data_IF_777723476256
#
_entry.id   IF_777723476256
#
_cell.length_a   1.000
_cell.length_b   1.000
_cell.length_c   1.000
_cell.angle_alpha   90.00
_cell.angle_beta   90.00
_cell.angle_gamma   90.00
#
_symmetry.space_group_name_H-M   'P 1'
#
loop_
_entity.id
_entity.type
_entity.pdbx_description
1 polymer ?
#
# COMPACT_ATOMS: atom_id res chain seq x y z
N UNK A 1 22.94 -0.70 1.33
CA UNK A 1 22.68 0.05 2.73
C UNK A 1 21.61 -0.83 3.29
N UNK A 2 22.02 -1.69 5.24
CA UNK A 2 21.52 -2.71 5.93
C UNK A 2 19.97 -1.67 6.27
N UNK A 3 19.02 -2.31 6.89
CA UNK A 3 18.36 -2.07 7.69
C UNK A 3 18.35 -1.52 8.84
N UNK A 4 18.22 -0.38 9.09
CA UNK A 4 18.45 0.71 10.56
C UNK A 4 18.42 -0.53 11.55
N UNK A 5 18.48 -0.44 12.65
CA UNK A 5 17.76 -1.28 13.59
C UNK A 5 16.82 -1.02 14.28
N UNK A 6 16.27 -0.27 13.47
CA UNK A 6 14.33 -0.01 14.04
C UNK A 6 13.76 -0.72 12.53
N UNK A 7 15.12 -1.84 11.56
CA UNK A 7 14.07 -2.71 10.82
C UNK A 7 13.23 -2.17 9.72
N UNK A 8 13.76 -1.16 9.48
CA UNK A 8 12.70 -0.33 8.10
C UNK A 8 14.55 0.66 6.98
N UNK A 9 14.18 0.97 6.13
CA UNK A 9 14.94 1.66 5.27
C UNK A 9 14.15 3.46 5.28
N UNK A 10 15.76 3.77 5.11
CA UNK A 10 15.60 5.29 4.87
C UNK A 10 14.05 6.06 3.66
N UNK A 11 14.33 4.91 2.32
CA UNK A 11 13.12 4.86 1.98
C UNK A 11 11.95 5.02 1.69
N UNK A 12 11.47 3.34 2.73
CA UNK A 12 10.61 3.32 3.64
C UNK A 12 9.71 5.05 4.56
N UNK A 13 10.98 5.56 5.30
CA UNK A 13 10.48 6.93 6.20
C UNK A 13 9.91 7.48 4.73
N UNK A 14 10.82 8.48 3.57
CA UNK A 14 10.32 9.11 3.01
C UNK A 14 9.05 8.60 2.42
N UNK A 15 8.65 7.49 1.82
CA UNK A 15 7.39 6.98 1.08
C UNK A 15 6.29 7.01 2.28
N UNK A 16 6.83 6.90 3.46
CA UNK A 16 5.07 7.10 4.39
C UNK A 16 5.31 8.43 4.47
N UNK A 17 6.36 9.45 4.75
CA UNK A 17 6.22 10.49 4.39
C UNK A 17 5.33 11.20 3.72
N UNK A 18 5.05 10.71 1.91
CA UNK A 18 4.66 11.33 0.92
C UNK A 18 5.79 11.92 0.18
N UNK A 19 7.24 12.37 0.49
CA UNK A 19 8.18 13.17 0.22
C UNK A 19 8.56 12.72 -0.84
N UNK A 20 8.20 12.91 -2.01
CA UNK A 20 8.56 12.62 -3.54
C UNK A 20 10.10 13.18 -3.83
N UNK A 21 10.30 14.08 -3.51
CA UNK A 21 11.91 14.72 -3.88
C UNK A 21 12.83 13.99 -3.50
N UNK A 22 12.41 13.28 -1.67
CA UNK A 22 13.49 12.71 -1.08
C UNK A 22 13.58 11.31 -1.71
N UNK A 23 12.34 10.98 -1.72
CA UNK A 23 12.40 9.41 -2.51
C UNK A 23 13.52 9.45 -4.06
N UNK A 24 13.17 10.25 -4.54
CA UNK A 24 14.04 10.55 -6.02
C UNK A 24 15.44 10.42 -5.63
N UNK A 25 16.14 11.49 -5.15
CA UNK A 25 17.32 11.67 -4.62
C UNK A 25 17.65 10.56 -3.80
N UNK A 26 16.56 9.66 -3.43
CA UNK A 26 16.95 8.57 -2.74
C UNK A 26 17.39 7.45 -2.87
N UNK A 27 16.53 7.36 -4.63
CA UNK A 27 17.23 6.40 -5.67
C UNK A 27 18.12 6.45 -6.29
N UNK A 28 18.10 7.71 -6.76
CA UNK A 28 19.40 8.01 -7.45
C UNK A 28 20.52 7.58 -6.85
N UNK A 29 21.06 7.52 -5.57
CA UNK A 29 21.94 7.08 -4.64
C UNK A 29 21.83 5.41 -4.68
N UNK A 30 21.29 4.47 -5.62
CA UNK A 30 20.77 3.46 -5.47
C UNK A 30 20.74 2.31 -4.13
N UNK A 31 19.72 3.22 -3.56
CA UNK A 31 19.04 2.20 -2.65
C UNK A 31 18.48 1.13 -2.80
N UNK A 32 18.29 0.00 -2.21
CA UNK A 32 17.69 -1.10 -2.77
C UNK A 32 15.74 -0.49 -2.45
N UNK A 33 15.68 -0.72 -3.63
CA UNK A 33 14.01 -0.46 -3.71
C UNK A 33 13.42 -1.54 -3.20
N UNK A 34 13.62 -2.44 -3.26
CA UNK A 34 12.75 -3.73 -3.08
C UNK A 34 12.58 -4.12 -1.13
N UNK A 35 13.59 -3.24 -0.29
CA UNK A 35 13.84 -3.18 0.89
C UNK A 35 12.35 -3.93 2.12
N UNK A 36 12.21 -4.93 2.32
CA UNK A 36 11.20 -4.95 2.91
C UNK A 36 11.03 -4.56 4.14
N UNK A 37 9.97 -4.61 4.85
CA UNK A 37 9.52 -3.78 6.05
C UNK A 37 10.13 -4.94 7.08
N UNK A 38 10.83 -4.80 8.24
CA UNK A 38 11.11 -6.17 9.49
C UNK A 38 10.52 -5.67 10.39
N UNK A 39 10.60 -4.55 10.68
CA UNK A 39 9.93 -3.90 12.26
C UNK A 39 8.52 -2.99 12.42
N UNK A 40 7.76 -2.93 13.24
CA UNK A 40 6.77 -1.79 14.00
C UNK A 40 7.79 -1.12 14.44
N UNK A 41 6.75 0.20 14.30
CA UNK A 41 7.35 1.44 15.37
C UNK A 41 6.06 1.59 16.43
N UNK A 42 7.02 2.06 17.52
CA UNK A 42 5.91 1.82 18.71
C UNK A 42 4.96 3.41 18.14
N UNK A 43 3.51 3.23 18.70
CA UNK A 43 2.69 4.19 18.42
C UNK A 43 2.65 5.59 19.77
N UNK A 44 3.74 6.64 19.39
CA UNK A 44 3.60 7.68 20.44
C UNK A 44 2.33 8.73 20.73
N UNK A 45 1.80 8.12 21.69
CA UNK A 45 0.14 8.98 21.46
C UNK A 45 -0.05 10.39 21.63
N UNK A 46 0.99 11.15 21.97
CA UNK A 46 1.66 12.48 21.65
C UNK A 46 2.26 13.11 20.60
N UNK A 47 2.37 11.88 19.84
CA UNK A 47 3.24 12.64 18.56
C UNK A 47 2.44 12.26 16.97
N UNK A 48 2.74 13.30 16.15
CA UNK A 48 2.31 13.33 15.09
C UNK A 48 2.91 12.24 13.97
N UNK A 49 4.18 11.88 14.71
CA UNK A 49 5.12 10.84 13.97
C UNK A 49 4.56 9.65 13.12
N UNK A 50 5.05 9.56 11.72
CA UNK A 50 4.27 8.06 11.04
C UNK A 50 5.05 7.47 11.44
N UNK A 51 4.28 5.94 11.81
CA UNK A 51 3.98 4.88 12.57
C UNK A 51 4.39 3.93 11.52
N UNK A 52 5.03 2.90 11.48
CA UNK A 52 5.00 1.46 10.97
C UNK A 52 3.82 0.70 11.60
N UNK A 53 2.67 0.15 11.21
CA UNK A 53 2.25 -0.97 11.74
C UNK A 53 2.64 -2.35 11.38
N UNK A 54 2.24 -3.16 12.61
CA UNK A 54 2.75 -4.61 12.48
C UNK A 54 1.72 -5.03 11.17
N UNK A 55 0.70 -4.77 10.67
CA UNK A 55 0.46 -4.86 9.61
C UNK A 55 0.74 -4.49 7.81
N UNK A 56 1.99 -3.67 8.32
CA UNK A 56 2.68 -2.82 7.01
C UNK A 56 4.39 -4.05 6.98
N UNK A 57 4.61 -4.82 8.30
CA UNK A 57 5.96 -5.69 8.48
C UNK A 57 5.48 -6.49 7.18
N UNK A 58 6.69 -6.38 6.56
CA UNK A 58 7.09 -7.26 4.92
C UNK A 58 6.89 -6.47 4.12
N UNK A 59 6.00 -5.30 3.82
CA UNK A 59 5.58 -4.03 3.11
C UNK A 59 7.12 -3.70 2.38
N UNK A 60 7.05 -3.63 0.87
CA UNK A 60 8.25 -3.00 -0.19
C UNK A 60 7.69 -1.57 0.13
N UNK A 61 8.39 -0.53 -0.39
CA UNK A 61 8.32 0.85 -0.50
C UNK A 61 7.40 0.84 -1.35
N UNK A 62 7.10 0.07 -2.88
CA UNK A 62 5.84 0.15 -3.84
C UNK A 62 4.84 -0.41 -3.25
N UNK A 63 4.84 -1.16 -2.41
CA UNK A 63 3.97 -1.45 -2.14
C UNK A 63 2.94 -0.22 -1.04
N UNK A 64 3.55 0.09 -0.49
CA UNK A 64 3.33 1.19 0.64
C UNK A 64 2.90 2.33 -0.13
N UNK A 65 3.82 2.45 -1.68
CA UNK A 65 2.70 3.31 -1.82
C UNK A 65 1.36 3.18 -3.11
N UNK A 66 1.66 2.21 -3.25
CA UNK A 66 -0.06 1.03 -3.43
C UNK A 66 -1.08 1.46 -2.73
N UNK A 67 -0.42 1.32 -1.11
CA UNK A 67 -1.12 0.63 -0.29
C UNK A 67 -1.71 2.50 0.22
N UNK A 68 -0.80 3.79 0.32
CA UNK A 68 -1.59 4.79 0.46
C UNK A 68 -2.15 5.47 -0.88
N UNK A 69 -2.33 4.59 -1.98
CA UNK A 69 -3.08 5.37 -3.16
C UNK A 69 -2.43 6.62 -4.00
N UNK A 70 -1.19 6.28 -3.79
CA UNK A 70 -0.18 7.45 -4.02
C UNK A 70 0.69 7.16 -5.84
N UNK A 71 0.04 7.57 -6.69
CA UNK A 71 0.75 7.14 -8.06
C UNK A 71 1.40 7.53 -8.92
N UNK A 72 1.72 8.50 -8.34
CA UNK A 72 3.06 9.27 -8.47
C UNK A 72 4.18 8.60 -8.12
N UNK A 73 4.13 8.14 -6.82
CA UNK A 73 5.36 7.95 -5.87
C UNK A 73 5.33 6.12 -6.75
N UNK A 74 4.12 5.32 -7.28
CA UNK A 74 4.13 4.35 -7.53
C UNK A 74 4.99 4.13 -8.99
N UNK A 75 4.71 5.03 -9.82
CA UNK A 75 5.78 5.62 -10.93
C UNK A 75 7.19 5.43 -11.02
N UNK A 76 7.03 6.35 -9.89
CA UNK A 76 8.30 6.81 -9.43
C UNK A 76 9.44 5.49 -9.25
N UNK A 77 8.89 5.19 -7.89
CA UNK A 77 9.56 3.11 -7.95
C UNK A 77 9.26 2.43 -8.46
N UNK A 78 8.68 2.51 -9.75
CA UNK A 78 8.81 1.51 -10.92
C UNK A 78 9.97 1.74 -11.83
N UNK A 79 10.04 3.54 -12.39
CA UNK A 79 10.85 3.44 -13.20
C UNK A 79 12.08 3.20 -12.61
N UNK A 80 12.32 3.13 -10.90
CA UNK A 80 14.04 2.81 -10.80
C UNK A 80 13.44 1.47 -10.54
N UNK A 81 12.66 0.50 -11.04
CA UNK A 81 13.29 -1.04 -11.19
C UNK A 81 12.17 -1.52 -9.95
N UNK A 82 11.52 -1.11 -9.29
CA UNK A 82 10.63 -1.81 -8.33
C UNK A 82 10.23 -3.16 -8.40
N UNK A 83 9.90 -4.39 -7.92
CA UNK A 83 9.17 -5.19 -8.44
C UNK A 83 8.30 -5.36 -7.56
N UNK A 84 7.00 -5.22 -8.63
CA UNK A 84 5.36 -5.29 -8.32
C UNK A 84 4.92 -6.77 -7.73
N UNK A 85 6.01 -7.98 -8.21
CA UNK A 85 5.34 -9.09 -7.88
C UNK A 85 5.58 -9.45 -6.62
N UNK A 86 5.94 -8.37 -5.62
CA UNK A 86 6.42 -8.86 -4.22
C UNK A 86 4.98 -9.07 -3.51
N UNK A 87 4.70 -10.36 -3.05
CA UNK A 87 3.37 -10.19 -2.06
C UNK A 87 4.07 -9.99 -1.04
N UNK A 88 3.24 -9.79 0.12
CA UNK A 88 2.96 -9.60 1.49
C UNK A 88 2.62 -10.37 2.03
N UNK A 89 2.60 -11.31 2.91
CA UNK A 89 1.19 -11.85 3.96
C UNK A 89 1.15 -10.92 5.18
N UNK A 90 -0.23 -10.63 4.80
CA UNK A 90 -1.00 -9.28 5.93
C UNK A 90 -1.61 -10.19 7.06
N UNK A 91 -0.32 -10.16 8.23
CA UNK A 91 -0.94 -10.29 9.47
C UNK A 91 -1.18 -9.70 10.56
N UNK A 92 -2.17 -9.32 11.56
CA UNK A 92 -1.97 -8.55 12.49
C UNK A 92 -2.88 -8.95 13.82
N UNK A 93 -2.87 -8.41 14.92
CA UNK A 93 -3.68 -8.34 16.18
C UNK A 93 -4.98 -7.81 16.11
N UNK A 94 -5.79 -7.98 16.01
CA UNK A 94 -6.85 -7.37 16.07
C UNK A 94 -7.93 -8.01 17.75
N UNK A 95 -8.65 -6.57 18.24
CA UNK A 95 -9.58 -6.97 19.57
C UNK A 95 -10.67 -5.96 19.34
N UNK A 96 -11.22 -7.50 19.57
CA UNK A 96 -13.31 -7.26 19.44
C UNK A 96 -13.92 -7.12 20.84
N UNK A 97 -14.39 -6.55 21.10
CA UNK A 97 -14.98 -7.23 22.69
C UNK A 97 -14.24 -7.59 23.53
N UNK A 98 -13.25 -7.08 23.72
CA UNK A 98 -12.13 -7.44 24.53
C UNK A 98 -11.46 -8.86 24.56
N UNK A 99 -11.96 -9.54 23.26
CA UNK A 99 -11.12 -10.61 22.74
C UNK A 99 -9.60 -10.39 21.71
N UNK A 100 -9.09 -10.50 21.83
CA UNK A 100 -7.84 -10.54 20.91
C UNK A 100 -7.69 -11.89 20.52
N UNK A 101 -8.19 -11.93 18.74
CA UNK A 101 -7.73 -12.56 17.68
C UNK A 101 -6.73 -11.73 16.64
N UNK A 102 -6.06 -12.90 15.70
CA UNK A 102 -5.14 -12.76 14.96
C UNK A 102 -5.70 -12.77 13.36
N UNK A 103 -6.05 -11.61 12.81
CA UNK A 103 -6.66 -11.45 11.52
C UNK A 103 -5.29 -11.82 11.12
N UNK A 104 -5.36 -12.91 9.95
CA UNK A 104 -4.91 -13.25 8.58
C UNK A 104 -5.67 -13.40 7.78
N UNK A 105 -5.09 -11.43 6.75
CA UNK A 105 -5.76 -11.66 5.15
C UNK A 105 -4.57 -12.78 4.46
N UNK A 106 -3.32 -13.10 4.91
CA UNK A 106 -3.25 -13.78 4.21
C UNK A 106 -2.59 -13.09 3.21
N UNK A 107 -2.05 -13.58 1.43
CA UNK A 107 -1.11 -13.05 0.39
C UNK A 107 -2.16 -12.09 -0.32
N UNK A 108 -1.36 -10.80 0.01
CA UNK A 108 -2.32 -9.57 -0.52
C UNK A 108 -1.52 -9.24 -1.52
N UNK A 109 -1.81 -9.03 -2.98
CA UNK A 109 -1.18 -8.57 -4.00
C UNK A 109 -0.71 -6.95 -4.11
N UNK A 110 -0.10 -6.26 -5.21
CA UNK A 110 0.24 -4.87 -5.01
C UNK A 110 -1.35 -4.37 -5.68
N UNK A 111 -2.08 -4.56 -6.35
CA UNK A 111 -3.36 -4.44 -6.77
C UNK A 111 -4.54 -3.97 -5.77
N UNK A 112 -4.29 -5.53 -4.94
CA UNK A 112 -4.83 -5.31 -3.58
C UNK A 112 -4.79 -4.48 -2.46
N UNK A 113 -3.43 -3.96 -2.57
CA UNK A 113 -2.65 -3.34 -1.57
C UNK A 113 -3.28 -1.61 -2.04
N UNK A 114 -3.68 -1.52 -3.72
CA UNK A 114 -3.72 0.01 -4.18
C UNK A 114 -5.42 0.34 -4.13
N UNK A 115 -6.23 -0.94 -3.85
CA UNK A 115 -7.21 -0.92 -3.22
C UNK A 115 -7.48 -0.36 -1.58
N UNK A 116 -6.96 -0.51 -1.20
CA UNK A 116 -6.89 -0.56 0.57
C UNK A 116 -7.32 -1.61 1.22
N UNK A 117 -7.36 -2.78 0.37
CA UNK A 117 -6.94 -4.14 1.35
C UNK A 117 -5.57 -4.17 1.93
N UNK A 118 -5.81 -4.40 3.46
CA UNK A 118 -5.42 -4.72 3.77
C UNK A 118 -5.98 -3.49 5.92
N UNK A 119 -4.88 -3.72 7.01
CA UNK A 119 -5.58 -3.33 8.20
C UNK A 119 -6.52 -2.26 8.24
N UNK A 120 -7.79 -2.60 8.26
CA UNK A 120 -9.07 -1.50 7.76
C UNK A 120 -8.71 -0.25 8.87
N UNK A 121 -7.93 -0.14 10.12
CA UNK A 121 -7.77 1.04 10.28
C UNK A 121 -6.47 2.00 10.03
N UNK A 122 -5.65 1.45 8.91
CA UNK A 122 -4.95 2.25 8.23
C UNK A 122 -5.64 2.90 7.07
N UNK A 123 -5.58 4.17 7.61
CA UNK A 123 -6.51 4.59 6.39
C UNK A 123 -5.60 5.09 5.08
N UNK A 124 -6.54 4.75 4.12
CA UNK A 124 -5.50 4.93 2.67
C UNK A 124 -5.54 6.79 2.87
N UNK A 125 -4.90 7.14 2.19
CA UNK A 125 -4.73 8.45 1.77
C UNK A 125 -4.58 9.89 3.02
N UNK A 126 -3.87 9.37 4.26
CA UNK A 126 -4.08 10.70 5.28
C UNK A 126 -2.21 10.65 5.25
N UNK A 127 -1.62 10.31 4.46
CA UNK A 127 0.11 10.76 4.98
C UNK A 127 1.31 11.29 4.02
N UNK A 128 -0.32 12.41 2.69
CA UNK A 128 0.66 13.36 2.09
C UNK A 128 0.09 14.66 2.82
N UNK A 129 0.97 15.45 2.90
CA UNK A 129 0.58 16.81 3.59
C UNK A 129 -0.14 17.38 2.97
N UNK A 130 -0.35 17.79 1.24
CA UNK A 130 -0.89 18.30 0.40
C UNK A 130 -2.18 17.29 0.52
N UNK A 131 -2.74 16.40 0.79
CA UNK A 131 -4.03 16.17 1.01
C UNK A 131 -4.27 16.01 2.45
N UNK A 132 -3.52 16.59 3.39
CA UNK A 132 -4.63 16.22 4.53
C UNK A 132 -4.68 18.29 4.32
N UNK A 133 -3.85 19.25 3.51
CA UNK A 133 -4.15 20.56 3.59
C UNK A 133 -5.41 20.60 2.34
N UNK A 134 -6.28 19.64 1.67
CA UNK A 134 -7.02 19.84 1.09
C UNK A 134 -6.59 20.33 -0.51
N UNK A 135 -5.22 20.33 -0.54
CA UNK A 135 -4.72 20.89 -2.08
C UNK A 135 -4.79 19.72 -3.36
N UNK A 136 -5.09 18.59 -2.85
CA UNK A 136 -5.57 17.65 -3.91
C UNK A 136 -6.88 17.75 -4.57
N UNK A 137 -6.69 17.98 -5.45
CA UNK A 137 -8.37 18.60 -5.80
C UNK A 137 -8.85 17.00 -6.43
N UNK A 138 -8.27 15.92 -6.73
CA UNK A 138 -8.57 14.58 -7.09
C UNK A 138 -9.26 14.13 -6.15
N UNK A 139 -10.76 13.09 -5.96
CA UNK A 139 -11.36 12.25 -5.71
C UNK A 139 -10.50 10.66 -4.99
N UNK A 140 -10.66 10.77 -4.09
CA UNK A 140 -10.22 9.17 -3.21
C UNK A 140 -10.39 7.99 -4.66
N UNK A 141 -11.36 7.86 -5.02
CA UNK A 141 -11.58 6.77 -6.17
C UNK A 141 -10.90 7.30 -7.05
N UNK A 142 -10.92 8.14 -7.95
CA UNK A 142 -9.52 8.36 -9.14
C UNK A 142 -8.56 8.41 -8.56
N UNK A 143 -7.91 8.48 -7.48
CA UNK A 143 -6.99 7.78 -7.16
C UNK A 143 -6.32 6.23 -6.80
N UNK A 144 -7.32 5.57 -6.60
CA UNK A 144 -7.40 4.50 -6.35
C UNK A 144 -7.48 4.15 -7.63
N UNK A 145 -8.06 4.17 -8.88
CA UNK A 145 -8.41 4.22 -9.95
C UNK A 145 -6.63 4.01 -10.87
N UNK A 146 -5.97 4.95 -10.29
CA UNK A 146 -4.63 5.50 -11.05
C UNK A 146 -3.97 4.57 -10.60
N UNK A 147 -4.17 4.47 -9.26
CA UNK A 147 -3.06 3.15 -8.39
C UNK A 147 -3.36 1.82 -9.02
N UNK A 148 -4.56 1.22 -8.83
CA UNK A 148 -4.79 0.35 -9.17
C UNK A 148 -4.40 -0.21 -10.99
N UNK A 149 -4.39 0.75 -12.26
CA UNK A 149 -3.81 1.00 -13.31
C UNK A 149 -2.57 0.52 -13.31
N UNK A 150 -1.73 1.32 -12.62
CA UNK A 150 -0.34 1.38 -12.58
C UNK A 150 0.16 -0.31 -11.56
N UNK A 151 -0.56 -0.71 -11.10
CA UNK A 151 -0.70 -1.93 -10.42
C UNK A 151 -0.69 -3.08 -11.98
N UNK A 152 -1.76 -2.94 -12.39
CA UNK A 152 -1.88 -3.84 -13.25
C UNK A 152 -1.09 -3.82 -14.71
N UNK A 153 -0.45 -2.45 -15.25
CA UNK A 153 0.52 -2.72 -15.81
C UNK A 153 1.68 -2.90 -15.37
N UNK A 154 1.94 -2.91 -14.52
CA UNK A 154 3.21 -3.48 -13.53
C UNK A 154 2.93 -4.93 -13.36
N UNK A 155 1.92 -5.59 -13.93
CA UNK A 155 1.75 -6.66 -13.92
C UNK A 155 1.34 -7.54 -12.77
N UNK A 156 0.67 -6.65 -12.24
CA UNK A 156 -0.05 -7.65 -11.13
C UNK A 156 -0.90 -8.08 -11.02
N UNK A 157 -1.50 -9.45 -10.21
CA UNK A 157 -2.60 -10.55 -10.70
C UNK A 157 -3.55 -9.93 -10.16
N UNK A 158 -4.43 -9.77 -11.30
CA UNK A 158 -5.55 -9.33 -11.11
C UNK A 158 -6.77 -9.97 -10.44
N UNK A 159 -6.72 -11.33 -10.48
CA UNK A 159 -7.50 -12.39 -10.11
C UNK A 159 -6.78 -13.52 -8.83
N UNK A 160 -5.35 -12.92 -8.18
CA UNK A 160 -5.59 -13.06 -7.26
C UNK A 160 -6.62 -13.32 -5.96
N UNK A 161 -6.53 -14.22 -5.13
CA UNK A 161 -7.33 -14.00 -4.28
C UNK A 161 -6.78 -13.96 -2.55
N UNK A 162 -7.13 -12.96 -1.54
CA UNK A 162 -6.60 -13.12 -0.30
C UNK A 162 -6.94 -14.70 0.60
N UNK A 163 -6.01 -14.78 1.59
CA UNK A 163 -6.91 -16.04 2.74
C UNK A 163 -8.65 -15.78 2.64
N UNK A 164 -9.10 -14.91 2.93
CA UNK A 164 -10.68 -14.55 2.75
C UNK A 164 -11.34 -15.06 1.63
N UNK A 165 -10.43 -15.37 0.36
CA UNK A 165 -11.09 -15.94 -1.05
C UNK A 165 -11.66 -14.28 -1.15
N UNK A 166 -11.16 -13.33 -1.34
CA UNK A 166 -11.62 -11.70 -1.58
C UNK A 166 -10.18 -11.87 -2.87
N UNK A 167 -10.99 -11.01 -3.63
CA UNK A 167 -10.35 -10.59 -5.06
C UNK A 167 -10.48 -9.17 -4.85
N UNK A 168 -9.43 -8.60 -5.91
CA UNK A 168 -9.60 -6.96 -5.54
C UNK A 168 -10.54 -6.31 -6.36
N UNK A 169 -11.44 -7.58 -6.92
CA UNK A 169 -12.68 -7.04 -7.58
C UNK A 169 -13.86 -7.53 -6.80
N UNK A 170 -13.91 -8.20 -5.61
CA UNK A 170 -15.15 -8.78 -4.51
C UNK A 170 -14.73 -7.05 -3.69
N UNK A 171 -13.46 -6.86 -3.34
CA UNK A 171 -13.44 -5.71 -2.41
C UNK A 171 -14.07 -4.40 -2.92
N UNK A 172 -13.34 -4.14 -4.21
CA UNK A 172 -14.05 -2.51 -5.04
C UNK A 172 -15.45 -2.47 -5.07
N UNK A 173 -16.05 -3.76 -5.41
CA UNK A 173 -17.93 -3.61 -5.29
C UNK A 173 -18.38 -3.39 -4.12
N UNK A 174 -17.72 -3.88 -2.99
CA UNK A 174 -18.17 -3.96 -1.66
C UNK A 174 -18.13 -2.80 -0.74
N UNK A 175 -17.03 -1.81 -1.74
CA UNK A 175 -16.58 -0.46 -1.01
C UNK A 175 -17.50 0.82 -2.61
N UNK A 176 -18.16 -0.12 -2.87
CA UNK A 176 -18.87 0.76 -3.94
C UNK A 176 -17.78 2.11 -5.13
N UNK A 177 -16.68 1.36 -5.37
CA UNK A 177 -15.51 2.01 -6.33
C UNK A 177 -16.15 1.70 -7.69
N UNK A 178 -17.30 2.09 -8.25
CA UNK A 178 -17.37 2.05 -9.62
C UNK A 178 -16.93 1.67 -10.66
N UNK A 179 -16.38 3.08 -11.01
CA UNK A 179 -14.83 3.57 -11.37
C UNK A 179 -13.98 2.15 -11.66
N UNK A 180 -13.48 2.09 -10.66
CA UNK A 180 -12.93 0.73 -10.74
C UNK A 180 -12.99 -0.40 -10.76
N UNK A 181 -14.27 -0.81 -10.58
CA UNK A 181 -14.89 -2.36 -10.64
C UNK A 181 -14.69 -2.21 -12.73
N UNK A 182 -15.33 -1.07 -13.30
CA UNK A 182 -15.31 -0.81 -14.92
C UNK A 182 -13.97 -1.58 -15.41
N UNK A 183 -12.84 -0.94 -14.51
CA UNK A 183 -11.68 -0.67 -15.38
C UNK A 183 -11.25 -2.24 -14.98
N UNK A 184 -11.35 -2.84 -13.86
CA UNK A 184 -11.04 -4.51 -13.28
C UNK A 184 -12.08 -5.42 -14.27
N UNK A 185 -12.62 -5.43 -14.52
CA UNK A 185 -13.36 -6.30 -14.93
C UNK A 185 -13.24 -5.95 -16.67
N UNK A 186 -12.88 -4.66 -17.48
CA UNK A 186 -12.26 -4.51 -18.87
C UNK A 186 -10.65 -4.99 -18.88
N UNK A 187 -10.22 -4.80 -18.14
CA UNK A 187 -8.71 -5.74 -17.59
C UNK A 187 -8.83 -7.26 -17.55
N UNK A 188 -10.30 -7.65 -17.48
CA UNK A 188 -10.24 -9.46 -17.47
C UNK A 188 -10.52 -9.85 -16.26
N UNK A 189 -10.75 -8.98 -15.02
CA UNK A 189 -10.59 -9.53 -13.68
C UNK A 189 -11.98 -10.07 -13.92
N UNK A 190 -12.16 -11.39 -13.33
CA UNK A 190 -13.08 -12.83 -13.76
C UNK A 190 -14.17 -12.35 -12.35
N UNK A 191 -15.70 -12.80 -11.81
CA UNK A 191 -16.28 -12.74 -11.57
C UNK A 191 -16.77 -14.45 -11.18
N UNK A 192 -16.26 -15.11 -9.95
CA UNK A 192 -16.59 -16.05 -9.46
C UNK A 192 -18.06 -16.07 -8.94
#
# INVERSE_FOLDING_TARGET
>A
MRPDASGHTVLHAAVLRGNIDAVRVLLDHGVNVDAVLQSTTPVRRQSTDYHFHVALVGATPLRLAARFAEPEMMELLLEHGADAQIVNNVSYPFQRLGEAYITEEGDVSLLMAALGMGHRRLRVSWHNADRRAGRIEQDRESLLLDASRIAVQAGADINMKNAADESALDFAKNHGYDSVVTFLLAAGAREN
#
